data_IF_377711411931
#
_entry.id   IF_377711411931
#
_cell.length_a   1.000
_cell.length_b   1.000
_cell.length_c   1.000
_cell.angle_alpha   90.00
_cell.angle_beta   90.00
_cell.angle_gamma   90.00
#
_symmetry.space_group_name_H-M   'P 1'
#
loop_
_entity.id
_entity.type
_entity.pdbx_description
1 polymer ?
#
# COMPACT_ATOMS: atom_id res chain seq x y z
N UNK A 1 -3.26 32.80 23.77
CA UNK A 1 -4.29 33.32 24.82
C UNK A 1 -5.52 33.82 24.11
N UNK A 2 -6.73 32.38 23.76
CA UNK A 2 -8.21 32.40 22.97
C UNK A 2 -8.72 33.49 23.39
N UNK A 3 -9.80 34.46 23.21
CA UNK A 3 -10.73 35.06 23.32
C UNK A 3 -11.78 33.74 24.03
N UNK A 4 -12.61 34.08 25.13
CA UNK A 4 -13.45 33.29 26.47
C UNK A 4 -14.82 33.87 25.43
N UNK A 5 -15.76 32.56 25.56
CA UNK A 5 -17.28 32.85 25.55
C UNK A 5 -17.56 34.03 26.16
N UNK A 6 -18.58 34.74 25.72
CA UNK A 6 -19.20 34.47 24.10
C UNK A 6 -18.16 35.31 23.42
N UNK A 7 -17.23 36.10 23.73
CA UNK A 7 -16.87 36.57 22.61
C UNK A 7 -16.03 36.10 21.37
N UNK A 8 -15.69 34.53 21.92
CA UNK A 8 -15.26 33.48 21.07
C UNK A 8 -16.41 32.45 20.89
N UNK A 9 -17.11 32.31 19.55
CA UNK A 9 -18.05 31.37 19.26
C UNK A 9 -17.60 30.09 17.81
N UNK A 10 -16.90 29.14 17.88
CA UNK A 10 -16.67 28.25 16.95
C UNK A 10 -17.05 28.48 15.68
N UNK A 11 -18.52 27.85 16.34
CA UNK A 11 -19.80 27.61 15.45
C UNK A 11 -19.82 29.01 14.26
N UNK A 12 -19.53 29.94 14.38
CA UNK A 12 -19.51 31.19 13.78
C UNK A 12 -19.09 30.62 12.08
N UNK A 13 -17.72 30.28 12.09
CA UNK A 13 -17.07 29.29 10.89
C UNK A 13 -17.96 28.36 10.16
N UNK A 14 -18.63 27.47 11.22
CA UNK A 14 -19.30 26.47 10.54
C UNK A 14 -20.79 27.00 10.04
N UNK A 15 -21.33 28.00 10.44
CA UNK A 15 -22.44 28.04 10.18
C UNK A 15 -23.18 28.34 8.66
N UNK A 16 -21.84 28.22 7.53
CA UNK A 16 -22.18 28.08 6.18
C UNK A 16 -21.56 27.21 5.55
N UNK A 17 -21.97 26.82 4.24
CA UNK A 17 -21.10 26.14 3.24
C UNK A 17 -19.89 26.65 3.02
N UNK A 18 -20.41 28.35 2.29
CA UNK A 18 -19.03 29.01 2.03
C UNK A 18 -18.05 29.28 3.27
N UNK A 19 -18.12 29.43 4.30
CA UNK A 19 -17.80 29.58 5.69
C UNK A 19 -16.86 28.04 5.60
N UNK A 20 -17.37 27.08 6.10
CA UNK A 20 -16.62 26.24 6.27
C UNK A 20 -15.86 25.42 4.91
N UNK A 21 -16.28 25.93 3.82
CA UNK A 21 -15.24 25.44 2.70
C UNK A 21 -13.52 26.68 2.92
N UNK A 22 -13.70 28.23 2.81
CA UNK A 22 -12.95 28.69 3.02
C UNK A 22 -12.24 28.70 4.61
N UNK A 23 -12.44 27.72 5.76
CA UNK A 23 -11.94 27.56 7.17
C UNK A 23 -10.80 26.12 6.88
N UNK A 24 -11.71 25.09 5.73
CA UNK A 24 -11.24 23.87 5.98
C UNK A 24 -9.83 23.68 5.58
N UNK A 25 -8.88 22.96 6.08
CA UNK A 25 -7.41 23.09 6.54
C UNK A 25 -6.88 21.92 5.79
N UNK A 26 -7.67 21.13 5.11
CA UNK A 26 -7.49 20.01 4.54
C UNK A 26 -8.50 20.17 3.18
N UNK A 27 -7.58 19.38 2.33
CA UNK A 27 -8.83 19.20 1.04
C UNK A 27 -7.90 17.62 0.44
N UNK A 28 -8.95 17.12 0.06
CA UNK A 28 -8.27 15.10 -0.85
C UNK A 28 -8.95 16.03 -2.15
N UNK A 29 -8.06 14.81 -3.28
CA UNK A 29 -7.92 14.96 -4.35
C UNK A 29 -7.93 14.26 -5.19
N UNK A 30 -8.26 13.55 -6.46
CA UNK A 30 -7.45 12.46 -6.72
C UNK A 30 -6.35 12.49 -6.45
N UNK A 31 -5.32 13.36 -7.20
CA UNK A 31 -3.66 12.48 -6.69
C UNK A 31 -3.46 12.78 -5.44
N UNK A 32 -4.29 12.51 -4.77
CA UNK A 32 -3.41 11.93 -2.76
C UNK A 32 -3.67 10.07 -2.92
N UNK A 33 -4.31 9.80 -4.09
CA UNK A 33 -4.71 8.10 -3.97
C UNK A 33 -3.68 7.18 -4.55
N UNK A 34 -3.48 6.02 -4.35
CA UNK A 34 -2.63 5.42 -4.97
C UNK A 34 -3.75 3.93 -4.96
N UNK A 35 -3.79 3.68 -6.55
CA UNK A 35 -5.10 2.62 -6.38
C UNK A 35 -4.31 1.00 -6.34
N UNK A 36 -5.13 -0.31 -5.43
CA UNK A 36 -3.86 -1.20 -5.52
C UNK A 36 -5.03 -2.22 -6.43
N UNK A 37 -3.94 -3.00 -7.11
CA UNK A 37 -4.52 -3.51 -8.33
C UNK A 37 -4.12 -5.28 -8.14
N UNK A 38 -4.88 -6.29 -8.53
CA UNK A 38 -4.87 -7.68 -8.68
C UNK A 38 -4.46 -8.21 -9.67
N UNK A 39 -3.31 -8.81 -9.75
CA UNK A 39 -2.59 -9.37 -11.32
C UNK A 39 -3.48 -10.80 -11.17
N UNK A 40 -3.91 -11.44 -12.35
CA UNK A 40 -3.99 -12.65 -12.87
C UNK A 40 -3.42 -13.29 -14.01
N UNK A 41 -3.23 -14.54 -14.29
CA UNK A 41 -2.86 -14.93 -15.28
C UNK A 41 -4.22 -15.19 -16.63
N UNK A 42 -3.79 -15.63 -18.18
CA UNK A 42 -5.26 -15.44 -18.66
C UNK A 42 -4.94 -14.13 -19.53
N UNK A 43 -6.21 -14.08 -20.24
CA UNK A 43 -6.61 -12.67 -21.48
C UNK A 43 -8.08 -12.93 -21.24
N UNK A 44 -8.41 -11.68 -21.25
CA UNK A 44 -10.29 -10.75 -20.61
C UNK A 44 -10.60 -11.56 -19.35
N UNK A 45 -9.78 -11.77 -18.80
CA UNK A 45 -10.15 -12.16 -17.35
C UNK A 45 -10.31 -11.31 -16.46
N UNK A 46 -11.56 -11.08 -15.79
CA UNK A 46 -11.97 -10.84 -14.42
C UNK A 46 -12.34 -11.94 -13.26
N UNK A 47 -11.32 -12.29 -12.08
CA UNK A 47 -11.78 -12.52 -10.72
C UNK A 47 -12.33 -11.58 -9.76
N UNK A 48 -14.04 -11.72 -9.48
CA UNK A 48 -14.07 -11.31 -8.18
C UNK A 48 -13.54 -11.85 -7.11
N UNK A 49 -13.23 -10.98 -6.30
CA UNK A 49 -12.41 -11.20 -4.98
C UNK A 49 -13.98 -11.31 -3.80
N UNK A 50 -14.17 -12.25 -3.62
CA UNK A 50 -16.00 -12.17 -2.94
C UNK A 50 -15.78 -11.45 -1.15
N UNK A 51 -14.12 -11.92 -0.89
CA UNK A 51 -14.47 -10.55 0.45
C UNK A 51 -13.92 -9.53 0.40
N UNK A 52 -13.60 -8.90 -0.77
CA UNK A 52 -14.03 -7.29 -0.89
C UNK A 52 -14.38 -7.55 -2.54
N UNK A 53 -15.85 -7.18 -2.21
CA UNK A 53 -16.68 -6.63 -3.41
C UNK A 53 -16.85 -5.61 -4.40
N UNK A 54 -16.83 -5.42 -5.49
CA UNK A 54 -16.35 -4.74 -6.37
C UNK A 54 -14.73 -4.27 -6.22
N UNK A 55 -14.29 -5.22 -6.08
CA UNK A 55 -12.48 -5.67 -5.87
C UNK A 55 -12.14 -6.85 -7.06
N UNK A 56 -11.57 -6.96 -8.25
CA UNK A 56 -11.31 -8.32 -8.58
C UNK A 56 -9.82 -8.22 -9.14
N UNK A 57 -9.05 -9.76 -9.53
CA UNK A 57 -8.41 -9.70 -9.80
C UNK A 57 -7.81 -9.72 -11.79
N UNK A 58 -7.01 -9.01 -12.47
CA UNK A 58 -7.17 -8.74 -13.50
C UNK A 58 -6.10 -9.68 -14.26
N UNK A 59 -6.17 -10.25 -15.59
CA UNK A 59 -5.76 -10.64 -16.32
C UNK A 59 -4.40 -8.98 -17.17
N UNK A 60 -3.76 -9.36 -17.99
CA UNK A 60 -2.72 -8.02 -18.40
C UNK A 60 -3.59 -7.46 -18.74
N UNK A 61 -4.45 -8.07 -20.00
CA UNK A 61 -5.15 -6.47 -20.61
C UNK A 61 -6.36 -6.29 -19.68
N UNK A 62 -6.48 -6.87 -18.88
CA UNK A 62 -7.43 -6.11 -17.80
C UNK A 62 -6.43 -4.97 -17.43
N UNK A 63 -5.37 -5.11 -16.80
CA UNK A 63 -4.17 -4.31 -15.62
C UNK A 63 -4.33 -3.03 -16.47
N UNK A 64 -4.00 -3.42 -17.52
CA UNK A 64 -3.48 -2.03 -18.81
C UNK A 64 -4.88 -1.13 -19.09
N UNK A 65 -6.38 -2.18 -18.89
CA UNK A 65 -7.52 -0.95 -18.82
C UNK A 65 -7.61 -0.62 -17.95
N UNK A 66 -7.25 -0.90 -16.70
CA UNK A 66 -7.65 -0.22 -15.05
C UNK A 66 -6.71 0.65 -15.24
N UNK A 67 -5.25 0.52 -15.98
CA UNK A 67 -4.21 1.72 -15.85
C UNK A 67 -5.08 3.34 -16.48
N UNK A 68 -5.45 2.78 -17.96
CA UNK A 68 -5.90 3.91 -18.71
C UNK A 68 -7.14 4.57 -17.74
N UNK A 69 -7.87 3.88 -17.21
CA UNK A 69 -9.10 4.02 -16.26
C UNK A 69 -8.55 5.47 -15.42
N UNK A 70 -7.54 4.86 -14.52
CA UNK A 70 -6.56 5.77 -13.38
C UNK A 70 -6.40 7.00 -13.86
N UNK A 71 -5.21 6.92 -15.15
CA UNK A 71 -4.48 8.11 -15.67
C UNK A 71 -6.15 8.89 -16.08
N UNK A 72 -7.13 8.75 -16.85
CA UNK A 72 -8.05 9.22 -16.71
C UNK A 72 -9.00 9.99 -15.66
N UNK A 73 -9.28 9.11 -14.58
CA UNK A 73 -9.59 9.92 -13.13
C UNK A 73 -8.56 10.61 -12.32
N UNK A 74 -7.49 10.96 -12.70
CA UNK A 74 -6.41 11.67 -12.13
C UNK A 74 -5.99 11.23 -11.24
N UNK A 75 -5.47 9.30 -10.88
CA UNK A 75 -4.77 8.89 -9.82
C UNK A 75 -3.59 9.10 -10.63
N UNK A 76 -2.52 9.62 -9.66
CA UNK A 76 -1.14 9.17 -9.84
C UNK A 76 -0.26 8.16 -10.04
N UNK A 77 -0.11 7.41 -9.45
CA UNK A 77 0.17 5.82 -9.16
C UNK A 77 -1.09 4.73 -8.31
N UNK A 78 -0.44 3.31 -9.60
CA UNK A 78 -1.18 2.65 -9.29
C UNK A 78 -0.09 1.23 -8.13
N UNK A 79 -0.72 0.59 -7.58
CA UNK A 79 -0.31 -0.73 -6.29
C UNK A 79 -0.33 -1.66 -7.17
N UNK A 80 0.41 -2.83 -7.38
CA UNK A 80 0.82 -3.79 -8.27
C UNK A 80 0.70 -4.81 -7.54
N UNK A 81 0.12 -6.32 -6.94
CA UNK A 81 -0.10 -7.08 -6.30
C UNK A 81 -0.52 -8.49 -7.09
N UNK A 82 0.70 -9.60 -7.47
CA UNK A 82 0.42 -10.56 -7.99
C UNK A 82 -0.23 -12.05 -7.34
N UNK A 83 -1.44 -12.15 -8.15
CA UNK A 83 -1.71 -13.90 -7.57
C UNK A 83 -0.72 -14.89 -8.20
N UNK A 84 0.19 -14.76 -7.16
CA UNK A 84 0.66 -16.30 -8.46
C UNK A 84 0.26 -17.73 -8.33
N UNK A 85 0.23 -17.99 -9.38
CA UNK A 85 -0.44 -19.31 -9.66
C UNK A 85 0.51 -20.39 -8.26
N UNK A 86 -0.07 -21.66 -7.94
CA UNK A 86 0.31 -22.34 -6.65
C UNK A 86 1.47 -23.15 -7.05
N UNK A 87 1.44 -23.78 -8.53
CA UNK A 87 2.58 -24.12 -8.95
C UNK A 87 3.82 -23.86 -9.19
N UNK A 88 3.70 -21.95 -9.26
CA UNK A 88 5.09 -20.87 -9.55
C UNK A 88 5.40 -20.86 -7.96
N UNK A 89 5.04 -21.19 -6.97
CA UNK A 89 4.87 -21.68 -5.65
C UNK A 89 5.90 -22.37 -5.33
N UNK A 90 6.89 -21.72 -4.42
CA UNK A 90 7.94 -22.27 -3.48
C UNK A 90 8.47 -21.76 -2.41
N UNK A 91 8.75 -23.12 -1.70
CA UNK A 91 9.97 -22.69 0.06
C UNK A 91 10.92 -21.41 0.00
N UNK A 92 11.85 -21.57 -1.19
CA UNK A 92 12.67 -20.28 -1.94
C UNK A 92 11.86 -18.93 -2.67
N UNK A 93 11.01 -19.15 -2.61
CA UNK A 93 10.17 -18.09 -3.61
C UNK A 93 10.57 -17.80 -4.82
N UNK A 94 11.13 -18.42 -5.25
CA UNK A 94 11.97 -17.81 -6.91
C UNK A 94 11.34 -17.34 -7.93
N UNK A 95 9.96 -17.48 -8.02
CA UNK A 95 9.35 -16.80 -9.42
C UNK A 95 9.27 -15.66 -8.36
N UNK A 96 10.22 -15.13 -7.62
CA UNK A 96 9.74 -13.63 -7.52
C UNK A 96 11.13 -12.61 -8.13
N UNK A 97 11.97 -13.67 -8.32
CA UNK A 97 13.33 -13.42 -9.25
C UNK A 97 13.18 -13.25 -10.80
N UNK A 98 11.94 -13.91 -11.15
CA UNK A 98 12.01 -14.44 -12.56
C UNK A 98 11.55 -13.07 -12.86
N UNK A 99 12.52 -12.92 -14.36
CA UNK A 99 11.79 -11.63 -15.18
C UNK A 99 10.75 -11.50 -15.78
N UNK A 100 10.35 -12.37 -15.83
CA UNK A 100 9.19 -13.31 -16.84
C UNK A 100 7.40 -13.37 -15.95
N UNK A 101 7.97 -13.16 -14.59
CA UNK A 101 7.18 -13.39 -13.58
C UNK A 101 5.88 -12.25 -14.18
N UNK A 102 4.86 -12.85 -13.42
CA UNK A 102 3.35 -11.73 -13.93
C UNK A 102 3.73 -10.47 -13.72
N UNK A 103 4.42 -9.83 -11.97
CA UNK A 103 4.45 -8.76 -11.93
C UNK A 103 5.15 -7.93 -12.98
N UNK A 104 6.61 -8.48 -13.60
CA UNK A 104 7.07 -7.86 -14.38
C UNK A 104 6.69 -7.78 -16.05
N UNK A 105 5.61 -8.57 -16.29
CA UNK A 105 5.14 -8.67 -17.46
C UNK A 105 4.12 -7.90 -17.13
N UNK A 106 3.56 -7.24 -16.09
CA UNK A 106 1.95 -6.31 -15.69
C UNK A 106 3.03 -4.99 -16.11
N UNK A 107 4.39 -4.81 -15.51
CA UNK A 107 4.78 -3.76 -15.15
C UNK A 107 5.26 -2.91 -17.08
N UNK A 108 5.54 -3.88 -17.43
CA UNK A 108 6.40 -3.81 -19.04
C UNK A 108 4.94 -3.38 -19.93
N UNK A 109 4.04 -4.22 -19.74
CA UNK A 109 2.73 -3.76 -20.22
C UNK A 109 2.12 -2.60 -20.16
N UNK A 110 1.78 -2.34 -18.60
CA UNK A 110 1.50 -0.74 -18.33
C UNK A 110 2.59 0.08 -18.81
N UNK A 111 3.91 0.19 -18.79
CA UNK A 111 4.42 0.70 -19.16
C UNK A 111 4.56 1.49 -20.68
N UNK A 112 4.53 0.65 -21.64
CA UNK A 112 4.04 0.99 -22.53
C UNK A 112 2.75 1.33 -23.07
N UNK A 113 1.88 0.99 -22.47
CA UNK A 113 0.47 1.75 -22.83
C UNK A 113 -0.06 3.11 -21.98
N UNK A 114 0.57 3.23 -20.91
CA UNK A 114 0.28 4.40 -20.18
C UNK A 114 1.57 5.14 -19.40
N UNK A 115 2.70 4.93 -20.16
CA UNK A 115 4.01 5.53 -19.53
C UNK A 115 3.69 6.82 -18.54
N UNK A 116 2.76 7.65 -18.71
CA UNK A 116 2.73 8.87 -17.51
C UNK A 116 2.32 8.08 -16.15
N UNK A 117 1.84 7.10 -16.02
CA UNK A 117 1.41 6.46 -14.72
C UNK A 117 2.50 6.06 -13.95
N UNK A 118 2.68 5.76 -12.49
CA UNK A 118 3.58 5.95 -11.38
C UNK A 118 2.97 4.48 -11.45
N UNK A 119 4.05 3.33 -11.23
CA UNK A 119 4.17 2.25 -11.01
C UNK A 119 4.45 1.63 -9.45
N UNK A 120 3.82 1.50 -8.02
CA UNK A 120 4.91 1.11 -7.20
C UNK A 120 4.08 -0.67 -7.34
N UNK A 121 5.27 -1.13 -6.94
CA UNK A 121 5.13 -2.48 -6.76
C UNK A 121 6.00 -3.15 -5.48
N UNK A 122 4.92 -4.31 -4.78
CA UNK A 122 5.26 -4.53 -3.78
C UNK A 122 6.71 -5.42 -3.79
N UNK A 123 7.87 -5.26 -2.99
CA UNK A 123 8.93 -6.69 -2.52
C UNK A 123 8.83 -6.78 -1.22
N UNK A 124 8.22 -8.31 -1.53
CA UNK A 124 8.15 -9.46 -0.43
C UNK A 124 8.00 -10.74 -0.64
N UNK A 125 8.29 -11.89 -0.34
CA UNK A 125 8.24 -13.57 -0.86
C UNK A 125 6.88 -14.15 -0.75
N UNK A 126 5.66 -13.09 0.06
CA UNK A 126 4.90 -14.08 0.88
C UNK A 126 3.62 -14.24 -0.45
N UNK A 127 3.71 -13.71 -2.11
CA UNK A 127 2.94 -13.93 -2.81
C UNK A 127 3.50 -15.14 -3.67
N UNK A 128 4.86 -15.66 -3.37
CA UNK A 128 5.65 -16.54 -4.00
C UNK A 128 6.34 -17.60 -3.37
N UNK A 129 5.61 -17.70 -1.85
CA UNK A 129 6.04 -19.02 -1.11
C UNK A 129 4.87 -19.78 -1.01
N UNK A 130 5.24 -21.04 -0.79
CA UNK A 130 4.78 -22.48 -0.28
C UNK A 130 3.66 -21.81 0.68
N UNK A 131 4.17 -21.17 1.51
CA UNK A 131 4.26 -21.41 3.36
C UNK A 131 3.85 -19.32 3.86
N UNK A 132 3.76 -18.32 2.48
CA UNK A 132 2.98 -17.37 3.00
C UNK A 132 3.72 -16.17 3.87
N UNK A 133 4.90 -16.93 4.19
CA UNK A 133 5.87 -15.61 4.80
C UNK A 133 6.20 -14.31 4.02
N UNK A 134 6.67 -13.56 4.14
CA UNK A 134 7.37 -12.61 3.51
C UNK A 134 8.59 -12.77 3.28
N UNK A 135 9.56 -13.66 3.77
CA UNK A 135 10.64 -14.42 4.21
C UNK A 135 10.83 -16.01 4.16
N UNK A 136 12.31 -16.08 3.84
CA UNK A 136 12.43 -17.16 3.47
C UNK A 136 12.74 -17.96 5.24
N UNK A 137 12.07 -19.64 4.97
CA UNK A 137 11.92 -19.72 6.64
C UNK A 137 12.92 -20.92 7.04
N UNK A 138 13.54 -21.30 8.09
CA UNK A 138 14.29 -22.01 8.81
C UNK A 138 13.84 -23.33 8.89
N UNK A 139 14.42 -24.05 9.29
CA UNK A 139 14.24 -25.47 10.23
C UNK A 139 13.70 -25.44 11.15
N UNK A 140 13.90 -24.63 12.06
CA UNK A 140 12.61 -23.99 13.22
C UNK A 140 11.68 -23.34 13.13
N UNK A 141 11.34 -22.70 11.78
CA UNK A 141 10.31 -21.96 11.18
C UNK A 141 10.25 -20.49 11.54
N UNK A 142 11.00 -20.13 12.10
CA UNK A 142 11.81 -18.50 11.91
C UNK A 142 12.23 -18.20 10.63
N UNK A 143 11.61 -16.71 10.17
CA UNK A 143 12.16 -16.31 8.95
C UNK A 143 12.83 -15.53 8.81
N UNK A 144 14.32 -16.20 8.11
CA UNK A 144 15.56 -15.17 8.26
C UNK A 144 16.08 -14.03 7.80
N UNK A 145 16.33 -13.40 8.44
CA UNK A 145 16.68 -11.98 8.11
C UNK A 145 17.40 -11.61 6.82
N UNK A 146 18.78 -12.45 7.20
CA UNK A 146 19.74 -11.48 6.35
C UNK A 146 19.50 -12.51 4.81
N UNK A 147 19.24 -13.88 4.55
CA UNK A 147 18.97 -14.48 4.06
C UNK A 147 17.43 -14.18 3.25
N UNK A 148 16.88 -13.59 3.83
CA UNK A 148 15.71 -13.24 3.05
C UNK A 148 15.84 -11.56 2.94
N UNK A 149 16.48 -10.44 2.80
CA UNK A 149 17.04 -9.59 2.74
C UNK A 149 17.78 -9.73 1.26
N UNK A 150 18.74 -10.75 0.72
CA UNK A 150 19.38 -11.19 -0.18
C UNK A 150 17.86 -11.62 -1.63
N UNK A 151 17.45 -12.11 -1.28
CA UNK A 151 16.31 -12.53 -2.08
C UNK A 151 15.63 -11.37 -2.52
N UNK A 152 15.05 -10.02 -1.33
CA UNK A 152 14.43 -9.23 -1.92
C UNK A 152 15.02 -8.14 -2.21
N UNK A 153 16.77 -8.03 -2.18
CA UNK A 153 17.56 -7.24 -3.42
C UNK A 153 17.00 -7.65 -4.24
N UNK A 154 17.58 -9.25 -5.14
CA UNK A 154 17.24 -9.48 -5.95
C UNK A 154 16.10 -9.27 -6.82
N UNK A 155 14.91 -9.45 -5.77
CA UNK A 155 13.21 -8.97 -6.22
C UNK A 155 13.46 -7.50 -6.72
N UNK A 156 13.21 -6.61 -5.97
CA UNK A 156 13.57 -5.34 -5.94
C UNK A 156 14.20 -5.00 -7.59
N UNK A 157 15.53 -5.60 -7.71
CA UNK A 157 16.21 -5.08 -9.34
C UNK A 157 15.60 -5.70 -10.48
N UNK A 158 14.94 -7.19 -10.48
CA UNK A 158 14.16 -7.24 -11.27
C UNK A 158 12.92 -6.68 -11.77
N UNK A 159 12.25 -5.86 -10.22
CA UNK A 159 11.12 -5.52 -10.81
C UNK A 159 11.31 -4.15 -11.35
N UNK A 160 12.66 -3.21 -10.67
CA UNK A 160 13.43 -1.95 -11.55
C UNK A 160 13.83 -2.50 -12.75
N UNK A 161 14.20 -3.36 -13.15
CA UNK A 161 14.69 -3.53 -14.69
C UNK A 161 13.27 -3.95 -15.34
N UNK A 162 12.02 -3.74 -14.79
CA UNK A 162 11.00 -4.24 -16.06
C UNK A 162 10.33 -3.11 -15.84
N UNK A 163 10.82 -1.98 -15.04
CA UNK A 163 9.86 -0.29 -15.26
C UNK A 163 9.39 0.04 -14.04
N UNK A 164 9.59 -0.43 -12.81
CA UNK A 164 8.71 -0.04 -12.11
C UNK A 164 9.70 1.54 -11.33
N UNK A 165 8.53 2.06 -10.76
CA UNK A 165 8.99 3.42 -10.35
C UNK A 165 9.36 3.55 -9.12
N UNK A 166 8.52 3.30 -8.27
CA UNK A 166 8.53 3.21 -6.90
C UNK A 166 8.72 1.62 -6.01
N UNK A 167 10.13 0.85 -5.61
CA UNK A 167 9.94 -0.54 -4.68
C UNK A 167 9.70 -0.18 -3.57
N UNK A 168 8.84 -1.05 -3.02
CA UNK A 168 7.84 -0.63 -1.85
C UNK A 168 8.00 -2.12 -0.98
N UNK A 169 9.23 -2.26 -0.45
CA UNK A 169 9.33 -3.30 0.38
C UNK A 169 8.53 -3.64 1.08
N UNK A 170 7.99 -4.23 1.56
CA UNK A 170 6.71 -4.65 2.67
C UNK A 170 6.92 -5.98 3.50
N UNK A 171 8.19 -6.59 3.28
CA UNK A 171 8.22 -7.74 4.34
C UNK A 171 9.12 -7.38 5.65
N UNK A 172 9.16 -6.33 6.18
CA UNK A 172 9.63 -6.31 7.60
C UNK A 172 10.98 -6.33 8.22
N UNK A 173 12.16 -6.69 7.04
CA UNK A 173 13.44 -7.04 7.51
C UNK A 173 13.64 -5.79 7.54
N UNK A 174 15.16 -6.23 8.94
CA UNK A 174 16.02 -5.23 9.12
C UNK A 174 17.21 -4.91 8.58
N UNK A 175 17.16 -3.69 7.88
CA UNK A 175 18.22 -3.14 6.82
C UNK A 175 17.82 -3.40 5.17
N UNK A 176 16.87 -4.19 4.77
CA UNK A 176 16.26 -4.23 3.64
C UNK A 176 16.33 -2.90 2.92
N UNK A 177 16.27 -2.35 3.36
CA UNK A 177 15.64 -0.46 2.94
C UNK A 177 17.38 -0.48 2.41
N UNK A 178 18.52 -0.15 3.05
CA UNK A 178 19.68 -0.04 3.20
C UNK A 178 20.47 -1.17 1.88
N UNK A 179 20.28 -1.93 1.51
CA UNK A 179 20.74 -2.87 1.12
C UNK A 179 20.07 -2.99 -0.08
N UNK A 180 18.62 -2.93 -0.36
CA UNK A 180 17.49 -2.43 -1.47
C UNK A 180 18.60 -1.12 -2.59
N UNK A 181 18.63 -0.25 -1.94
CA UNK A 181 18.86 0.98 -2.19
C UNK A 181 20.34 1.28 -3.08
N UNK A 182 21.33 0.74 -2.11
CA UNK A 182 23.17 0.22 -2.28
C UNK A 182 22.92 -0.46 -3.81
N UNK A 183 22.07 -1.26 -3.97
CA UNK A 183 22.05 -2.31 -5.24
C UNK A 183 21.51 -1.68 -6.42
N UNK A 184 20.02 -0.97 -6.19
CA UNK A 184 20.01 0.16 -7.19
C UNK A 184 20.52 0.97 -7.63
N UNK A 185 21.19 2.03 -6.47
CA UNK A 185 22.50 2.52 -6.90
C UNK A 185 23.55 2.03 -7.72
N UNK A 186 23.79 0.71 -7.74
CA UNK A 186 25.21 0.01 -8.12
C UNK A 186 24.59 -0.18 -9.55
N UNK A 187 23.63 -0.62 -9.75
CA UNK A 187 22.77 -0.88 -11.49
C UNK A 187 22.53 0.15 -11.81
N UNK A 188 22.97 1.42 -11.73
CA UNK A 188 22.04 2.95 -12.17
C UNK A 188 21.06 3.16 -11.73
N UNK A 189 20.09 2.65 -11.31
CA UNK A 189 18.89 2.57 -11.15
C UNK A 189 18.54 4.09 -10.00
N UNK A 190 19.37 5.46 -10.30
CA UNK A 190 19.97 6.48 -9.59
C UNK A 190 18.05 6.92 -9.12
N UNK A 191 17.29 6.80 -9.95
CA UNK A 191 15.67 7.22 -10.02
C UNK A 191 14.57 6.63 -9.75
N UNK A 192 14.79 5.23 -9.39
CA UNK A 192 13.75 4.30 -8.54
C UNK A 192 13.67 4.58 -7.43
N UNK A 193 12.68 5.20 -6.77
CA UNK A 193 12.30 5.52 -5.67
C UNK A 193 12.11 4.21 -4.35
N UNK A 194 12.37 4.43 -3.47
CA UNK A 194 11.72 3.22 -2.55
C UNK A 194 10.47 4.10 -1.15
N UNK A 195 9.37 3.48 -1.32
CA UNK A 195 8.41 3.11 -0.32
C UNK A 195 8.49 2.75 0.70
N UNK A 196 9.16 2.43 1.64
CA UNK A 196 9.09 1.77 2.93
C UNK A 196 7.86 1.33 3.44
N UNK A 197 7.21 0.43 3.57
CA UNK A 197 6.48 -0.02 4.73
C UNK A 197 7.00 0.07 5.73
N UNK A 198 7.50 1.37 6.86
CA UNK A 198 8.27 1.51 7.80
C UNK A 198 7.33 0.79 8.59
N UNK A 199 6.64 1.22 9.55
CA UNK A 199 5.59 0.93 10.30
C UNK A 199 4.40 -0.24 9.70
N UNK A 200 4.69 -1.41 9.53
CA UNK A 200 3.68 -2.51 9.35
C UNK A 200 3.62 -3.05 10.45
N UNK A 201 2.56 -3.28 10.79
CA UNK A 201 1.75 -4.20 12.02
C UNK A 201 1.38 -5.40 12.09
N UNK A 202 1.84 -6.11 12.63
CA UNK A 202 1.08 -7.25 13.04
C UNK A 202 -0.23 -7.74 13.17
N UNK A 203 -1.10 -7.21 12.04
CA UNK A 203 -2.60 -7.21 12.42
C UNK A 203 -3.72 -7.75 11.59
N UNK A 204 -4.92 -7.90 12.59
CA UNK A 204 -5.86 -8.61 11.86
C UNK A 204 -6.98 -8.24 10.57
N UNK A 205 -6.39 -6.84 10.70
CA UNK A 205 -6.95 -6.44 9.13
C UNK A 205 -6.67 -6.64 7.85
N UNK A 206 -5.66 -7.39 7.97
CA UNK A 206 -5.06 -8.19 6.22
C UNK A 206 -5.70 -9.42 5.59
N UNK A 207 -6.98 -10.21 6.67
CA UNK A 207 -7.53 -11.23 6.44
C UNK A 207 -8.04 -11.34 5.02
N UNK A 208 -8.59 -10.28 4.75
CA UNK A 208 -9.49 -9.85 2.88
C UNK A 208 -8.42 -10.00 2.08
N UNK A 209 -7.04 -9.27 2.40
CA UNK A 209 -6.16 -9.44 0.85
C UNK A 209 -5.33 -10.67 1.36
N UNK A 210 -5.56 -11.66 2.03
CA UNK A 210 -4.93 -12.55 1.69
C UNK A 210 -6.01 -14.05 0.91
N UNK A 211 -7.23 -13.60 0.96
CA UNK A 211 -8.37 -14.29 -0.27
C UNK A 211 -7.58 -13.85 -1.64
N UNK A 212 -7.37 -12.01 -1.44
CA UNK A 212 -7.24 -11.40 -2.72
C UNK A 212 -6.04 -12.07 -3.39
N UNK A 213 -5.20 -12.16 -2.87
CA UNK A 213 -3.52 -13.01 -3.39
C UNK A 213 -3.08 -14.13 -3.61
N UNK A 214 -4.69 -15.21 -3.34
CA UNK A 214 -4.39 -16.72 -2.86
C UNK A 214 -3.74 -17.15 -1.82
N UNK A 215 -3.01 -16.57 -0.68
CA UNK A 215 -2.52 -16.83 -0.03
C UNK A 215 -3.40 -17.19 1.20
N UNK A 216 -4.65 -16.82 1.45
CA UNK A 216 -5.28 -17.85 2.51
C UNK A 216 -5.01 -19.46 2.84
N UNK A 217 -4.92 -19.64 3.85
CA UNK A 217 -4.71 -20.92 4.62
C UNK A 217 -3.01 -21.58 4.33
N UNK A 218 -2.50 -20.72 3.59
CA UNK A 218 -0.82 -20.99 3.03
C UNK A 218 -0.02 -20.48 4.46
N UNK A 219 -0.32 -19.23 5.03
CA UNK A 219 0.72 -18.95 6.41
C UNK A 219 -0.12 -20.08 7.61
N UNK A 220 0.64 -20.35 7.95
CA UNK A 220 0.89 -21.63 9.01
C UNK A 220 1.99 -20.54 10.34
N UNK A 221 1.06 -20.66 11.78
CA UNK A 221 1.82 -19.66 12.28
C UNK A 221 1.61 -18.23 12.66
N UNK A 222 1.87 -16.79 12.37
CA UNK A 222 2.02 -15.28 12.23
C UNK A 222 2.69 -15.03 12.29
N UNK A 223 2.43 -13.64 11.76
CA UNK A 223 3.98 -12.25 11.30
C UNK A 223 4.83 -12.02 12.72
N UNK A 224 4.54 -12.07 13.77
CA UNK A 224 4.99 -11.09 14.97
C UNK A 224 6.41 -11.12 14.92
N UNK A 225 6.68 -12.04 14.70
CA UNK A 225 8.54 -12.21 14.83
C UNK A 225 9.56 -11.15 13.62
N UNK A 226 8.22 -10.14 12.83
CA UNK A 226 8.93 -9.39 11.96
C UNK A 226 7.39 -8.15 12.17
N UNK A 227 6.38 -8.35 11.89
CA UNK A 227 5.47 -7.34 11.83
C UNK A 227 5.47 -7.08 13.19
N UNK A 228 4.98 -5.05 13.58
CA UNK A 228 5.14 -4.81 14.44
C UNK A 228 4.25 -5.00 15.94
N UNK A 229 4.34 -5.12 17.17
CA UNK A 229 3.17 -5.10 17.77
C UNK A 229 2.43 -4.01 17.32
N UNK A 230 0.81 -4.16 17.58
CA UNK A 230 0.01 -3.22 17.68
C UNK A 230 0.06 -2.28 18.78
N UNK A 231 0.47 -2.84 19.91
CA UNK A 231 0.89 -1.85 20.95
C UNK A 231 1.67 -0.90 21.16
N UNK A 232 2.51 -1.20 19.86
CA UNK A 232 3.69 0.13 20.28
C UNK A 232 3.84 1.21 19.11
N UNK A 233 3.92 2.36 19.72
CA UNK A 233 4.00 3.63 19.13
C UNK A 233 5.26 4.20 19.03
N UNK A 234 6.15 3.66 20.04
CA UNK A 234 7.23 3.97 20.13
C UNK A 234 8.36 3.37 19.15
N UNK A 235 8.23 2.41 18.61
CA UNK A 235 8.90 1.81 18.05
C UNK A 235 9.20 1.87 16.50
N UNK A 236 7.65 2.61 16.32
CA UNK A 236 7.14 3.53 14.69
C UNK A 236 8.16 4.36 14.14
N UNK A 237 8.78 5.22 15.40
CA UNK A 237 9.75 6.19 15.65
C UNK A 237 10.90 5.07 14.98
N UNK A 238 11.21 4.10 15.35
CA UNK A 238 13.10 3.62 15.66
C UNK A 238 12.89 2.92 14.28
N UNK A 239 11.81 2.40 13.53
CA UNK A 239 11.92 2.04 12.22
C UNK A 239 11.65 2.95 11.43
N UNK A 240 10.81 3.90 11.51
CA UNK A 240 11.35 5.68 10.46
C UNK A 240 11.98 5.92 10.25
N UNK A 241 13.11 6.06 11.60
CA UNK A 241 14.47 6.65 11.32
C UNK A 241 15.61 5.67 10.66
N UNK A 242 15.11 4.67 10.92
CA UNK A 242 16.23 3.66 10.28
C UNK A 242 15.95 3.58 8.70
N UNK A 243 14.77 3.47 8.26
CA UNK A 243 14.81 3.44 6.76
C UNK A 243 15.21 4.28 6.28
N UNK A 244 14.57 5.66 6.85
CA UNK A 244 14.97 6.88 6.16
C UNK A 244 16.46 7.36 6.26
N UNK A 245 17.27 6.93 7.17
CA UNK A 245 18.44 6.83 7.30
C UNK A 245 18.98 5.85 6.20
N UNK A 246 18.48 4.57 5.60
CA UNK A 246 18.90 3.75 5.24
C UNK A 246 18.45 4.17 3.50
N UNK A 247 18.01 5.21 3.58
CA UNK A 247 17.78 6.06 2.53
C UNK A 247 16.31 5.84 1.92
N UNK A 248 14.93 5.68 2.35
CA UNK A 248 14.03 5.28 2.00
C UNK A 248 13.65 6.86 1.57
N UNK A 249 13.00 7.51 0.23
CA UNK A 249 12.36 8.40 -0.21
C UNK A 249 10.89 8.73 0.48
N UNK A 250 10.28 8.16 1.00
CA UNK A 250 8.70 8.34 1.24
C UNK A 250 8.63 6.93 2.81
N UNK A 251 8.12 6.68 3.33
CA UNK A 251 7.54 6.17 4.51
C UNK A 251 5.69 5.87 4.61
N UNK A 252 5.83 4.23 4.74
CA UNK A 252 4.25 4.35 4.96
C UNK A 252 4.07 3.57 6.10
N UNK A 253 2.21 3.90 6.56
CA UNK A 253 2.42 3.08 7.67
C UNK A 253 1.33 1.82 7.61
N UNK A 254 1.46 0.98 7.91
CA UNK A 254 0.21 -0.52 7.24
C UNK A 254 -0.35 -1.25 8.51
N UNK A 255 -1.39 -1.24 8.85
CA UNK A 255 -2.87 -0.80 8.50
C UNK A 255 -3.18 0.90 8.45
N UNK A 256 -4.01 1.87 8.14
CA UNK A 256 -4.24 2.81 7.81
C UNK A 256 -4.95 3.31 9.04
N UNK A 257 -6.35 3.26 9.39
CA UNK A 257 -7.24 4.07 10.15
C UNK A 257 -7.09 3.82 11.31
N UNK A 258 -6.42 2.50 11.52
CA UNK A 258 -6.44 1.84 13.11
C UNK A 258 -5.47 2.29 13.57
N UNK A 259 -4.56 3.32 13.21
CA UNK A 259 -2.87 4.04 13.13
C UNK A 259 -2.75 5.64 12.60
N UNK A 260 -3.92 6.17 12.72
CA UNK A 260 -4.27 7.70 12.25
C UNK A 260 -3.02 8.33 13.45
N UNK A 261 -2.89 7.98 14.54
CA UNK A 261 -2.11 8.45 15.51
C UNK A 261 -0.66 8.11 15.38
N UNK A 262 -0.18 7.18 14.82
CA UNK A 262 1.50 6.60 14.24
C UNK A 262 1.74 7.80 13.14
N UNK A 263 0.47 7.79 11.83
CA UNK A 263 0.76 8.48 10.50
C UNK A 263 0.95 10.09 11.31
N UNK A 264 0.42 10.49 12.37
CA UNK A 264 0.59 11.96 13.18
C UNK A 264 1.57 12.09 13.64
N UNK A 265 2.29 11.00 14.33
CA UNK A 265 3.53 11.45 14.98
C UNK A 265 4.73 11.03 13.98
N UNK A 266 4.61 10.62 12.78
CA UNK A 266 5.82 9.98 11.78
C UNK A 266 5.95 11.47 11.52
N UNK A 267 4.96 11.82 11.00
CA UNK A 267 4.69 13.62 10.40
C UNK A 267 5.32 14.38 10.74
N UNK A 268 5.26 14.28 12.42
CA UNK A 268 5.03 15.76 13.30
C UNK A 268 7.27 15.52 13.04
N UNK A 269 7.38 13.80 13.51
CA UNK A 269 8.50 13.73 13.84
C UNK A 269 9.78 14.29 12.77
N UNK A 270 9.23 13.40 11.52
CA UNK A 270 10.74 13.27 10.82
C UNK A 270 10.06 14.53 9.25
N UNK A 271 8.60 14.79 9.58
CA UNK A 271 8.49 16.39 8.19
C UNK A 271 8.94 15.71 6.59
N UNK A 272 8.91 14.35 6.56
CA UNK A 272 8.95 13.69 5.18
C UNK A 272 7.69 13.33 4.68
N UNK A 273 7.40 12.56 3.29
CA UNK A 273 6.20 12.10 3.02
C UNK A 273 5.92 10.79 3.54
N UNK A 274 4.92 11.03 4.43
CA UNK A 274 4.44 9.83 4.51
C UNK A 274 3.27 8.97 4.02
N UNK A 275 2.99 8.13 4.16
CA UNK A 275 1.69 7.10 2.85
C UNK A 275 1.18 6.54 4.40
N UNK A 276 -0.05 5.69 3.80
CA UNK A 276 -0.69 5.03 4.49
C UNK A 276 -1.66 3.91 3.47
N UNK A 277 -1.58 2.42 4.12
CA UNK A 277 -2.67 1.97 3.28
C UNK A 277 -3.96 1.39 4.19
N UNK A 278 -5.03 2.46 3.41
CA UNK A 278 -6.39 1.72 4.10
C UNK A 278 -6.61 -0.05 3.49
N UNK A 279 -6.15 -0.88 4.61
CA UNK A 279 -6.11 -2.22 4.08
C UNK A 279 -7.56 -2.73 3.56
N UNK A 280 -7.08 -3.93 3.36
CA UNK A 280 -8.46 -4.90 3.06
C UNK A 280 -9.34 -4.91 3.68
N UNK A 281 -9.43 -5.39 5.09
CA UNK A 281 -10.05 -5.15 6.21
C UNK A 281 -10.96 -3.72 6.76
N UNK A 282 -10.34 -2.84 6.15
CA UNK A 282 -10.89 -1.38 6.27
C UNK A 282 -12.06 -0.95 5.24
N UNK A 283 -11.26 -1.69 4.16
CA UNK A 283 -12.41 -1.76 2.87
C UNK A 283 -13.80 -2.05 2.85
N UNK A 284 -13.21 -3.40 3.41
CA UNK A 284 -14.53 -4.58 3.80
C UNK A 284 -15.43 -4.03 4.63
N UNK A 285 -14.73 -3.41 5.75
CA UNK A 285 -15.78 -2.89 6.98
C UNK A 285 -16.95 -1.98 6.11
N UNK A 286 -16.02 -0.90 6.04
CA UNK A 286 -17.08 -0.01 4.77
C UNK A 286 -17.87 -0.24 4.35
N UNK A 287 -18.07 -1.58 3.21
CA UNK A 287 -18.68 -1.82 2.16
C UNK A 287 -19.91 -2.95 3.03
N UNK A 288 -19.47 -3.59 4.34
CA UNK A 288 -20.37 -4.56 5.09
C UNK A 288 -21.19 -3.47 6.00
N UNK A 289 -20.67 -2.03 6.61
CA UNK A 289 -21.82 -1.17 6.95
C UNK A 289 -22.57 -0.64 5.61
N UNK A 290 -22.06 -0.40 4.37
CA UNK A 290 -23.00 0.19 3.38
C UNK A 290 -24.44 -0.59 2.68
N UNK A 291 -23.64 -1.69 3.01
CA UNK A 291 -24.56 -3.07 2.54
C UNK A 291 -26.06 -3.41 3.34
N UNK A 292 -25.74 -3.19 4.59
CA UNK A 292 -26.85 -3.74 5.56
C UNK A 292 -27.22 -2.07 5.82
N UNK A 293 -26.79 -0.46 5.40
CA UNK A 293 -27.79 0.56 5.23
C UNK A 293 -27.34 1.03 6.42
N UNK A 294 -26.44 0.97 7.40
CA UNK A 294 -26.06 1.64 8.28
C UNK A 294 -25.32 2.83 8.67
N UNK A 295 -24.71 3.11 6.91
CA UNK A 295 -24.28 4.51 7.05
C UNK A 295 -24.09 4.83 4.96
N UNK A 296 -23.86 5.89 5.13
CA UNK A 296 -23.77 6.38 3.59
C UNK A 296 -22.39 5.90 3.52
N UNK A 297 -22.50 5.24 1.80
CA UNK A 297 -21.03 4.52 1.58
C UNK A 297 -20.12 6.20 0.92
N UNK A 298 -20.70 6.66 0.51
CA UNK A 298 -20.14 7.72 -0.58
C UNK A 298 -19.14 8.62 0.62
N UNK A 299 -20.04 9.42 1.25
CA UNK A 299 -19.74 9.82 2.43
C UNK A 299 -18.62 9.39 3.23
N UNK A 300 -18.83 7.68 3.70
CA UNK A 300 -17.81 7.28 4.48
C UNK A 300 -16.65 7.31 3.94
N UNK A 301 -16.66 6.63 2.62
CA UNK A 301 -15.51 6.39 2.28
C UNK A 301 -14.47 7.37 2.05
N UNK A 302 -15.58 8.88 1.85
CA UNK A 302 -14.42 10.46 1.56
C UNK A 302 -14.06 10.69 2.74
N UNK A 303 -14.92 10.31 3.98
CA UNK A 303 -14.31 11.25 5.45
C UNK A 303 -13.60 10.16 6.28
N UNK A 304 -13.57 8.46 5.64
CA UNK A 304 -11.90 8.52 5.87
C UNK A 304 -11.29 8.54 4.68
N UNK A 305 -10.76 8.82 4.17
CA UNK A 305 -9.72 9.43 2.86
C UNK A 305 -9.15 10.43 3.84
N UNK A 306 -10.00 11.33 3.89
CA UNK A 306 -9.67 12.93 4.78
C UNK A 306 -9.28 12.82 5.97
N UNK A 307 -9.81 11.75 6.83
CA UNK A 307 -8.96 11.19 8.00
C UNK A 307 -7.86 11.19 7.76
N UNK A 308 -7.32 10.41 6.79
CA UNK A 308 -6.02 10.10 6.58
C UNK A 308 -4.99 11.33 6.03
N UNK A 309 -5.42 12.42 5.14
CA UNK A 309 -4.95 13.65 4.75
C UNK A 309 -4.94 14.71 5.61
N UNK A 310 -5.92 14.59 6.92
CA UNK A 310 -5.72 14.89 7.75
C UNK A 310 -4.57 14.33 9.04
N UNK A 311 -4.51 13.82 9.07
CA UNK A 311 -3.41 12.52 9.98
C UNK A 311 -2.05 13.50 9.49
N UNK A 312 -1.71 13.24 8.34
CA UNK A 312 -0.27 14.09 8.09
C UNK A 312 0.04 12.92 6.30
N UNK A 313 -1.03 12.10 5.45
CA UNK A 313 -0.67 11.59 4.35
C UNK A 313 -0.23 12.79 3.47
N UNK A 314 0.95 11.96 2.79
CA UNK A 314 0.74 12.79 1.54
C UNK A 314 -0.08 11.92 0.31
N UNK A 315 -0.32 10.73 0.17
CA UNK A 315 -1.19 9.81 -0.02
C UNK A 315 -1.33 8.83 0.78
N UNK A 316 -2.40 8.40 -0.12
CA UNK A 316 -3.35 7.02 0.32
C UNK A 316 -3.42 5.51 -0.11
N UNK A 317 -2.65 4.21 -0.26
CA UNK A 317 -3.26 3.24 -0.76
C UNK A 317 -4.40 2.31 -0.54
N UNK A 318 -5.76 2.44 -1.20
CA UNK A 318 -6.69 2.32 -1.30
C UNK A 318 -7.64 1.71 -2.21
N UNK A 319 -8.34 0.81 -2.13
CA UNK A 319 -9.11 -0.07 -2.96
C UNK A 319 -10.70 0.66 -3.10
N UNK A 320 -10.88 1.92 -3.08
CA UNK A 320 -11.98 2.95 -3.33
C UNK A 320 -11.31 4.02 -3.94
N UNK A 321 -9.89 3.95 -4.63
CA UNK A 321 -9.25 5.15 -5.28
C UNK A 321 -10.38 5.41 -6.27
N UNK A 322 -10.62 4.37 -7.48
CA UNK A 322 -11.23 4.84 -8.62
C UNK A 322 -12.75 5.91 -7.89
N UNK A 323 -13.13 4.77 -7.38
CA UNK A 323 -14.37 5.44 -6.62
C UNK A 323 -14.63 6.71 -6.02
N UNK A 324 -13.45 6.90 -5.08
CA UNK A 324 -13.55 8.23 -4.76
C UNK A 324 -12.66 9.17 -5.49
N UNK A 325 -12.16 9.05 -6.79
CA UNK A 325 -11.73 9.86 -7.90
C UNK A 325 -12.87 10.68 -8.17
N UNK A 326 -14.28 9.71 -8.67
CA UNK A 326 -15.02 9.79 -9.24
C UNK A 326 -16.14 11.01 -8.49
N UNK A 327 -15.86 10.60 -7.52
CA UNK A 327 -17.05 11.72 -6.67
C UNK A 327 -16.38 12.36 -6.20
N UNK A 328 -15.02 12.95 -6.27
CA UNK A 328 -13.89 14.36 -6.51
C UNK A 328 -14.37 15.04 -7.82
N UNK A 329 -15.03 14.73 -8.68
CA UNK A 329 -15.28 15.51 -10.02
C UNK A 329 -14.41 15.29 -10.91
N UNK A 330 -13.46 13.80 -10.77
CA UNK A 330 -12.73 13.37 -11.93
C UNK A 330 -13.63 12.82 -13.04
#
# INVERSE_FOLDING_TARGET
>A
MTAAYPALRLRRTRASGWSRRLHAETVLTPADLIWPLFITQGQGVEEPVASLPGVSRWSLDGIVARAREARDLGIPCLALFPNTPPELRSDAGEEALNPDNLMCRAIRAIKDAVPEIGLLTDVALDPYTTHGHDGLVDAAGYVENDRTADALVQQALTQARAGSDIIAPSDMMDGRIGLIRGALEAEGFHNVQIMSYAAKYASVFYGPFRDAVGSRGLLKGDKKTYQMDPANAEEALREVALDLGEGADSVMVKPGLPYLDIILRVKSEFQVPVFAYQVSGEYAMIEAAAAVGAMDRDALVLETLMAFKRAGCSGVLTYHAAHAARLLGA
#
